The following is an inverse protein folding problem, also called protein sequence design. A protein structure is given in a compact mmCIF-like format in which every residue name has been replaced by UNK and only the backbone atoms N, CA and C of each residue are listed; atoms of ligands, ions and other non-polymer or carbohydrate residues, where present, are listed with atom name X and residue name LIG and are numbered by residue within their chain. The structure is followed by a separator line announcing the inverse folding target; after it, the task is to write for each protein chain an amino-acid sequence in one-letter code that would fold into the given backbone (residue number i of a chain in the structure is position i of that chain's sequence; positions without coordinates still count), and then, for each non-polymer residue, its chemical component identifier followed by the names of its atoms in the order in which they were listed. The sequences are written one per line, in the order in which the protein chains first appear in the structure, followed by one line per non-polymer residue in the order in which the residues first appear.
data_IF_551971791048
#
_entry.id   IF_551971791048
#
_cell.length_a   1.000
_cell.length_b   1.000
_cell.length_c   1.000
_cell.angle_alpha   90.00
_cell.angle_beta   90.00
_cell.angle_gamma   90.00
#
_symmetry.space_group_name_H-M   'P 1'
#
loop_
_entity.id
_entity.type
_entity.pdbx_description
1 polymer ?
#
# COMPACT_ATOMS: atom_id res chain seq x y z
N UNK A 1 15.63 -1.85 66.44
CA UNK A 1 15.50 -1.77 65.06
C UNK A 1 13.84 -1.53 64.46
N UNK A 2 13.54 -0.52 63.35
CA UNK A 2 12.24 -0.34 63.18
C UNK A 2 12.00 -1.03 62.23
N UNK A 3 10.89 -2.01 61.71
CA UNK A 3 10.19 -2.55 60.87
C UNK A 3 10.11 -2.20 59.29
N UNK A 4 11.07 -2.23 58.29
CA UNK A 4 10.44 -1.73 57.20
C UNK A 4 9.16 -2.28 56.75
N UNK A 5 8.30 -1.28 56.37
CA UNK A 5 7.02 -1.26 55.81
C UNK A 5 7.22 -1.74 54.06
N UNK A 6 5.93 -3.22 53.80
CA UNK A 6 6.21 -3.39 52.56
C UNK A 6 5.77 -2.27 51.42
N UNK A 7 6.72 -2.16 50.20
CA UNK A 7 5.98 -1.35 49.08
C UNK A 7 5.13 -1.70 48.46
N UNK A 8 4.26 -1.08 48.18
CA UNK A 8 2.90 -1.43 47.62
C UNK A 8 3.11 -1.40 45.83
N UNK A 9 2.86 -2.71 45.49
CA UNK A 9 3.02 -2.76 43.85
C UNK A 9 2.54 -1.77 42.71
N UNK A 10 3.60 -1.08 41.96
CA UNK A 10 3.36 -0.24 41.18
C UNK A 10 2.08 -0.44 39.89
N UNK A 11 0.91 -0.13 39.61
CA UNK A 11 0.39 -0.66 38.77
C UNK A 11 1.07 -0.44 37.62
N UNK A 12 1.10 -1.52 36.74
CA UNK A 12 1.49 -1.35 35.56
C UNK A 12 0.37 -0.53 34.66
N UNK A 13 0.79 0.00 33.99
CA UNK A 13 0.27 1.79 33.01
C UNK A 13 -0.51 0.59 31.99
N UNK A 14 -1.32 1.75 31.45
CA UNK A 14 -2.04 0.92 30.63
C UNK A 14 -1.82 0.64 29.44
N UNK A 15 -1.78 -0.39 28.85
CA UNK A 15 -1.12 -0.90 27.51
C UNK A 15 -2.29 0.19 26.56
N UNK A 16 -1.15 0.89 25.43
CA UNK A 16 -2.00 1.49 24.70
C UNK A 16 -2.83 0.41 23.57
N UNK A 17 -3.76 0.83 23.16
CA UNK A 17 -5.12 -0.06 22.45
C UNK A 17 -4.07 -0.88 21.57
N UNK A 18 -4.41 -1.90 21.24
CA UNK A 18 -3.81 -2.66 19.47
C UNK A 18 -4.81 -2.09 19.13
N UNK A 19 -4.34 -1.21 18.00
CA UNK A 19 -4.46 -0.89 16.76
C UNK A 19 -4.61 -2.57 16.25
N UNK A 20 -6.15 -3.03 16.04
CA UNK A 20 -6.07 -4.51 15.34
C UNK A 20 -5.51 -4.25 13.92
N UNK A 21 -4.35 -4.44 13.58
CA UNK A 21 -3.58 -3.92 12.41
C UNK A 21 -4.00 -5.17 11.38
N UNK A 22 -4.72 -5.35 10.34
CA UNK A 22 -5.20 -5.92 9.33
C UNK A 22 -4.08 -6.49 8.51
N UNK A 23 -2.93 -5.35 8.13
CA UNK A 23 -2.19 -5.49 7.14
C UNK A 23 -0.58 -5.37 7.26
N UNK A 24 0.40 -5.54 6.71
CA UNK A 24 1.75 -5.60 7.03
C UNK A 24 2.67 -5.33 5.76
N UNK A 25 3.21 -4.46 6.05
CA UNK A 25 4.26 -4.14 4.90
C UNK A 25 5.31 -5.00 5.27
N UNK A 26 5.93 -6.11 4.61
CA UNK A 26 6.71 -7.07 4.43
C UNK A 26 7.44 -6.96 2.86
N UNK A 27 8.95 -7.83 2.87
CA UNK A 27 9.34 -7.87 1.52
C UNK A 27 8.72 -8.84 0.95
N UNK A 28 8.52 -8.34 -0.56
CA UNK A 28 7.18 -9.16 -1.58
C UNK A 28 8.51 -10.50 -2.59
N UNK A 29 8.40 -11.80 -2.69
CA UNK A 29 8.60 -12.28 -3.94
C UNK A 29 8.54 -11.97 -5.19
N UNK A 30 7.30 -10.84 -5.26
CA UNK A 30 7.06 -10.34 -6.49
C UNK A 30 8.12 -8.86 -7.15
N UNK A 31 8.46 -8.09 -5.97
CA UNK A 31 9.18 -7.02 -6.07
C UNK A 31 9.31 -6.24 -4.65
N UNK A 32 10.71 -5.97 -4.94
CA UNK A 32 10.76 -5.06 -3.24
C UNK A 32 9.88 -5.22 -1.95
N UNK A 33 8.77 -4.22 -1.60
CA UNK A 33 8.44 -4.51 -0.66
C UNK A 33 6.81 -4.72 -1.39
N UNK A 34 6.32 -5.89 -0.24
CA UNK A 34 4.40 -5.84 0.07
C UNK A 34 3.86 -5.87 0.75
N UNK A 35 2.31 -5.73 0.60
CA UNK A 35 1.41 -5.58 1.82
C UNK A 35 0.31 -7.20 2.02
N UNK A 36 0.51 -7.68 2.98
CA UNK A 36 -0.10 -8.55 3.11
C UNK A 36 -0.43 -8.57 4.50
N UNK A 37 -2.02 -9.91 4.14
CA UNK A 37 -3.05 -9.64 4.95
C UNK A 37 -1.95 -10.56 6.98
N UNK A 38 -3.20 -9.69 7.47
CA UNK A 38 -2.84 -10.18 9.01
C UNK A 38 -3.49 -11.22 9.03
N UNK A 39 -4.75 -10.94 8.84
CA UNK A 39 -6.24 -11.80 8.97
C UNK A 39 -6.78 -12.42 7.75
N UNK A 40 -7.76 -13.38 7.95
CA UNK A 40 -8.88 -13.10 7.06
C UNK A 40 -9.62 -12.05 6.73
N UNK A 41 -9.58 -11.60 5.32
CA UNK A 41 -10.32 -10.30 4.91
C UNK A 41 -11.74 -11.01 4.10
N UNK A 42 -12.92 -10.52 4.12
CA UNK A 42 -13.88 -10.64 3.44
C UNK A 42 -14.05 -9.79 1.97
N UNK A 43 -14.36 -10.53 0.64
CA UNK A 43 -15.06 -9.63 -0.23
C UNK A 43 -15.43 -8.64 0.03
N UNK A 44 -14.93 -7.43 -0.72
CA UNK A 44 -16.05 -6.40 -1.13
C UNK A 44 -15.50 -5.51 0.05
N UNK A 45 -14.49 -5.79 0.85
CA UNK A 45 -13.68 -5.08 2.12
C UNK A 45 -12.93 -3.73 1.96
N UNK A 46 -13.16 -2.18 1.81
CA UNK A 46 -12.09 -1.50 1.80
C UNK A 46 -11.05 -1.54 3.14
N UNK A 47 -9.97 -1.86 2.73
CA UNK A 47 -8.37 -1.70 3.51
C UNK A 47 -7.72 -1.15 3.69
N UNK A 48 -7.48 0.04 2.76
CA UNK A 48 -6.61 0.78 2.72
C UNK A 48 -6.74 2.12 1.87
N UNK A 49 -6.90 3.37 1.82
CA UNK A 49 -6.88 4.59 1.19
C UNK A 49 -5.43 4.63 0.55
N UNK A 50 -5.02 4.99 -0.63
CA UNK A 50 -3.97 5.39 -1.67
C UNK A 50 -3.69 6.69 -1.35
N UNK A 51 -3.03 7.05 -0.43
CA UNK A 51 -2.53 8.39 0.08
C UNK A 51 -1.36 8.98 -0.51
N UNK A 52 -1.22 10.24 -0.80
CA UNK A 52 -0.04 10.80 -1.34
C UNK A 52 -0.03 12.22 -1.47
N UNK A 53 0.83 13.27 -2.02
CA UNK A 53 0.47 14.30 -2.20
C UNK A 53 -0.27 14.48 -3.58
N UNK A 54 -1.73 14.90 -3.92
CA UNK A 54 -1.95 14.89 -5.20
C UNK A 54 -1.30 16.37 -5.54
N UNK A 55 -1.33 16.40 -6.92
CA UNK A 55 -0.64 17.27 -7.68
C UNK A 55 -0.63 17.39 -9.78
N UNK A 56 -0.32 18.07 -10.24
CA UNK A 56 -0.43 17.75 -11.83
C UNK A 56 0.33 16.82 -12.42
N UNK A 57 -0.38 16.10 -13.88
CA UNK A 57 0.69 15.43 -14.61
C UNK A 57 1.55 15.96 -15.35
N UNK A 58 1.76 17.48 -15.53
CA UNK A 58 3.21 17.99 -15.41
C UNK A 58 4.22 18.02 -14.28
N UNK A 59 3.46 18.36 -12.75
CA UNK A 59 4.47 18.06 -12.09
C UNK A 59 5.36 16.78 -11.65
N UNK A 60 3.94 15.62 -11.88
CA UNK A 60 4.65 14.18 -11.95
C UNK A 60 5.75 13.86 -13.00
N UNK A 61 5.74 14.34 -14.37
CA UNK A 61 6.53 14.38 -15.34
C UNK A 61 8.30 15.29 -14.75
N UNK A 62 8.00 16.62 -13.92
CA UNK A 62 9.14 17.22 -13.55
C UNK A 62 9.67 16.30 -12.45
N UNK A 63 8.72 16.05 -11.69
CA UNK A 63 9.64 14.99 -10.40
C UNK A 63 10.07 13.13 -10.81
N UNK A 64 9.54 13.08 -11.87
CA UNK A 64 10.58 11.25 -12.43
C UNK A 64 11.58 11.74 -12.88
N UNK A 65 12.68 10.87 -12.52
CA UNK A 65 12.19 10.14 -11.90
C UNK A 65 12.76 10.31 -10.76
N UNK A 66 11.67 9.57 -9.68
CA UNK A 66 12.17 9.82 -8.24
C UNK A 66 13.01 9.45 -7.70
N UNK A 67 14.07 7.81 -8.61
CA UNK A 67 14.93 7.59 -7.95
C UNK A 67 15.56 6.89 -9.90
N UNK A 68 17.33 7.99 -9.71
CA UNK A 68 17.57 7.34 -11.20
C UNK A 68 17.58 6.51 -11.22
N UNK A 69 18.45 5.54 -10.03
CA UNK A 69 19.02 4.34 -10.00
C UNK A 69 17.56 3.46 -10.45
N UNK A 70 16.60 3.70 -10.31
CA UNK A 70 15.18 2.83 -10.27
C UNK A 70 14.59 3.56 -11.26
N UNK A 71 14.68 4.35 -12.67
CA UNK A 71 13.76 5.11 -13.15
C UNK A 71 12.03 4.46 -12.96
N UNK A 72 12.27 3.09 -13.79
CA UNK A 72 10.96 2.85 -13.64
C UNK A 72 9.29 2.83 -12.52
N UNK A 73 10.77 2.71 -11.53
CA UNK A 73 9.64 2.63 -9.43
C UNK A 73 9.15 4.06 -9.58
N UNK A 74 7.71 4.00 -9.91
CA UNK A 74 7.32 5.43 -8.96
C UNK A 74 5.75 4.46 -8.38
N UNK A 75 5.48 6.05 -7.46
CA UNK A 75 4.32 6.04 -6.60
C UNK A 75 3.25 6.76 -6.91
N UNK A 76 2.86 6.92 -8.39
CA UNK A 76 2.19 7.65 -9.10
C UNK A 76 0.85 6.84 -9.20
N UNK A 77 -0.11 7.75 -9.44
CA UNK A 77 -1.81 6.94 -8.75
C UNK A 77 -2.31 8.00 -9.84
N UNK A 78 -3.34 7.42 -11.39
CA UNK A 78 -4.11 8.47 -11.58
C UNK A 78 -5.33 8.52 -11.21
N UNK A 79 -6.14 9.48 -10.92
CA UNK A 79 -7.24 9.73 -10.79
C UNK A 79 -8.07 10.60 -11.89
N UNK A 80 -9.70 10.63 -12.07
CA UNK A 80 -10.26 10.82 -12.93
C UNK A 80 -10.10 11.92 -13.82
N UNK A 81 -10.13 13.21 -12.80
CA UNK A 81 -10.05 14.54 -12.77
C UNK A 81 -8.77 14.86 -14.01
N UNK A 82 -7.80 14.14 -13.93
CA UNK A 82 -6.34 14.02 -14.93
C UNK A 82 -5.57 14.70 -13.69
N UNK A 83 -5.78 14.97 -12.35
CA UNK A 83 -4.32 14.64 -11.02
C UNK A 83 -3.96 13.39 -10.78
N UNK A 84 -2.89 13.42 -10.02
CA UNK A 84 -1.71 12.47 -10.30
C UNK A 84 -1.63 12.27 -7.89
N UNK A 85 -1.91 11.23 -7.91
CA UNK A 85 -1.19 11.14 -6.32
C UNK A 85 0.23 10.50 -6.02
N UNK A 86 1.10 11.31 -5.26
CA UNK A 86 2.03 11.10 -5.59
C UNK A 86 2.71 10.59 -3.97
N UNK A 87 2.23 9.26 -3.98
CA UNK A 87 2.95 8.70 -2.41
C UNK A 87 4.27 8.35 -1.86
N UNK A 88 5.11 9.22 -2.99
CA UNK A 88 6.35 9.33 -2.68
C UNK A 88 6.45 10.40 -1.45
N UNK A 89 5.48 11.43 -1.65
CA UNK A 89 5.65 12.57 -0.52
C UNK A 89 4.10 11.78 0.48
N UNK A 90 4.49 11.70 1.61
CA UNK A 90 3.47 11.78 2.24
C UNK A 90 2.14 10.36 2.52
N UNK A 91 2.79 9.38 1.37
CA UNK A 91 1.85 8.19 1.24
C UNK A 91 2.39 7.51 2.73
N UNK A 92 1.26 6.20 2.25
CA UNK A 92 1.32 5.21 3.27
C UNK A 92 1.92 3.49 3.17
N UNK A 93 0.87 2.71 3.51
CA UNK A 93 1.81 1.08 3.17
C UNK A 93 0.97 0.76 1.40
N UNK A 94 -0.16 1.63 1.24
CA UNK A 94 -0.37 1.29 0.04
C UNK A 94 0.39 1.03 -0.78
N UNK A 95 1.05 2.04 -1.17
CA UNK A 95 2.11 2.30 -2.07
C UNK A 95 3.21 1.18 -2.37
N UNK A 96 3.20 0.54 -1.26
CA UNK A 96 4.05 -0.81 -1.51
C UNK A 96 2.94 -2.22 -1.82
N UNK A 97 1.96 -2.20 -2.29
CA UNK A 97 0.65 -2.85 -3.39
C UNK A 97 1.31 -3.17 -4.53
N UNK A 98 1.75 -4.64 -4.88
CA UNK A 98 2.31 -5.01 -6.06
C UNK A 98 0.89 -5.45 -7.14
N UNK A 99 1.45 -5.43 -7.92
CA UNK A 99 0.73 -5.57 -9.70
C UNK A 99 0.55 -6.72 -9.24
N UNK A 100 -1.03 -7.26 -9.98
CA UNK A 100 -0.97 -9.15 -10.55
C UNK A 100 -2.26 -8.77 -11.77
N UNK A 101 -1.95 -9.48 -12.85
CA UNK A 101 -3.15 -9.90 -14.01
C UNK A 101 -3.95 -10.35 -13.48
N UNK A 102 -4.07 -11.03 -12.29
CA UNK A 102 -5.06 -11.84 -11.86
C UNK A 102 -5.12 -11.61 -10.02
N UNK A 103 -5.44 -10.32 -9.81
CA UNK A 103 -5.47 -9.72 -8.65
C UNK A 103 -6.35 -10.08 -7.26
N UNK A 104 -6.17 -10.29 -6.46
CA UNK A 104 -7.04 -10.27 -5.08
C UNK A 104 -7.47 -9.18 -4.60
N UNK A 105 -7.09 -7.94 -5.25
CA UNK A 105 -7.88 -6.53 -4.98
C UNK A 105 -7.90 -5.13 -6.05
N UNK A 106 -8.92 -4.13 -5.91
CA UNK A 106 -9.20 -3.26 -6.59
C UNK A 106 -9.01 -2.35 -5.98
N UNK A 107 -8.48 -0.96 -7.13
CA UNK A 107 -8.26 0.08 -6.91
C UNK A 107 -10.00 0.80 -7.00
N UNK A 108 -10.53 1.35 -6.18
CA UNK A 108 -11.82 2.19 -6.32
C UNK A 108 -11.81 3.63 -6.14
N UNK A 109 -12.33 4.43 -7.07
CA UNK A 109 -11.78 5.81 -7.00
C UNK A 109 -13.28 6.36 -6.78
N UNK A 110 -13.00 7.52 -5.45
CA UNK A 110 -14.47 8.02 -4.72
C UNK A 110 -14.04 9.24 -4.36
N UNK A 111 -14.73 10.42 -5.64
CA UNK A 111 -14.45 11.59 -5.51
C UNK A 111 -13.08 12.23 -5.36
N UNK A 112 -12.19 11.43 -6.18
CA UNK A 112 -10.84 11.48 -6.31
C UNK A 112 -9.83 11.64 -5.47
N UNK A 113 -10.15 9.97 -4.42
CA UNK A 113 -9.49 9.97 -3.55
C UNK A 113 -9.69 8.26 -3.76
N UNK A 114 -8.37 7.47 -3.42
CA UNK A 114 -8.59 5.98 -4.26
C UNK A 114 -8.39 5.29 -3.08
N UNK A 115 -9.37 4.12 -2.98
CA UNK A 115 -9.55 3.02 -1.87
C UNK A 115 -9.18 1.49 -2.48
N UNK A 116 -8.33 0.78 -1.66
CA UNK A 116 -7.74 -0.45 -1.93
C UNK A 116 -9.61 -1.35 -1.39
N UNK A 117 -9.92 -2.11 -2.49
CA UNK A 117 -11.35 -3.04 -2.04
C UNK A 117 -10.39 -4.44 -2.19
N UNK A 118 -10.95 -5.56 -1.75
CA UNK A 118 -10.76 -6.85 -1.77
C UNK A 118 -11.79 -7.35 -2.87
N UNK A 119 -10.97 -8.02 -4.04
CA UNK A 119 -11.90 -8.44 -4.84
C UNK A 119 -12.51 -9.78 -4.67
N UNK A 120 -12.25 -11.12 -3.53
CA UNK A 120 -12.36 -12.27 -3.20
C UNK A 120 -12.29 -12.02 -1.37
N UNK A 121 -12.68 -13.04 -0.83
CA UNK A 121 -11.76 -13.55 0.20
C UNK A 121 -10.53 -13.68 0.25
N UNK A 122 -9.84 -13.01 1.22
CA UNK A 122 -8.36 -13.29 0.97
C UNK A 122 -8.18 -13.65 2.52
N UNK A 123 -6.61 -14.91 2.43
CA UNK A 123 -6.61 -15.62 3.52
C UNK A 123 -5.59 -14.71 4.43
N UNK A 124 -5.12 -15.06 5.34
CA UNK A 124 -4.18 -14.47 6.34
C UNK A 124 -2.87 -14.90 5.79
N UNK A 125 -1.80 -14.16 5.65
CA UNK A 125 -0.44 -14.43 5.12
C UNK A 125 -0.63 -14.17 3.47
N UNK A 126 -1.88 -13.94 2.64
CA UNK A 126 -1.45 -14.06 0.98
C UNK A 126 -0.72 -12.04 0.59
N UNK A 127 -0.49 -12.20 -0.50
CA UNK A 127 0.02 -10.98 -0.37
C UNK A 127 -1.35 -9.83 -0.79
N UNK A 128 -1.34 -8.93 -1.04
CA UNK A 128 -2.50 -7.97 -1.50
C UNK A 128 -1.78 -7.86 -2.83
N UNK A 129 -2.44 -7.29 -4.09
CA UNK A 129 -2.31 -6.74 -4.94
C UNK A 129 -3.39 -6.49 -6.08
N UNK A 130 -3.18 -5.37 -6.53
CA UNK A 130 -4.45 -4.71 -7.86
C UNK A 130 -3.65 -4.53 -9.21
N UNK A 131 -4.59 -5.30 -10.56
CA UNK A 131 -4.43 -4.34 -11.46
C UNK A 131 -3.94 -2.77 -11.56
N UNK A 132 -2.81 -2.46 -12.35
CA UNK A 132 -2.59 -1.27 -11.59
C UNK A 132 -2.52 -0.37 -13.21
N UNK A 133 -3.14 -1.18 -14.27
CA UNK A 133 -3.85 -0.53 -15.38
C UNK A 133 -3.09 0.50 -16.11
N UNK A 134 -1.25 -0.14 -16.29
CA UNK A 134 -0.77 0.20 -17.16
C UNK A 134 -1.17 0.64 -18.20
N UNK A 135 -1.12 1.59 -18.96
CA UNK A 135 -0.92 1.92 -20.28
C UNK A 135 0.23 2.36 -20.39
N UNK A 136 1.27 1.22 -21.33
CA UNK A 136 2.29 1.82 -22.12
C UNK A 136 2.12 2.18 -23.37
N UNK A 137 2.53 3.19 -23.91
CA UNK A 137 2.84 3.76 -25.32
C UNK A 137 3.66 2.97 -26.45
N UNK A 138 4.28 1.70 -25.74
CA UNK A 138 5.19 0.85 -26.59
C UNK A 138 4.07 -0.17 -26.58
N UNK A 139 4.45 -0.99 -27.56
CA UNK A 139 4.26 -2.54 -28.15
C UNK A 139 4.22 -3.48 -27.35
N UNK A 140 3.56 -3.86 -26.43
CA UNK A 140 3.27 -5.40 -25.77
C UNK A 140 4.08 -6.17 -26.20
N UNK A 141 5.30 -5.99 -25.75
CA UNK A 141 6.37 -7.52 -26.00
C UNK A 141 6.16 -8.63 -24.48
N UNK A 142 6.39 -10.14 -24.80
CA UNK A 142 7.02 -10.20 -24.01
C UNK A 142 7.70 -10.28 -22.81
N UNK A 143 9.12 -9.61 -23.65
CA UNK A 143 10.07 -9.35 -22.80
C UNK A 143 9.25 -7.60 -21.70
N UNK A 144 8.52 -6.88 -22.50
CA UNK A 144 8.11 -5.37 -21.03
C UNK A 144 7.33 -5.66 -20.49
N UNK A 145 6.19 -7.39 -20.51
CA UNK A 145 5.43 -7.81 -19.78
C UNK A 145 6.51 -8.77 -18.63
N UNK A 146 7.40 -9.49 -18.83
CA UNK A 146 8.07 -9.82 -18.05
C UNK A 146 9.01 -9.11 -16.42
N UNK A 147 9.02 -7.79 -17.35
CA UNK A 147 9.35 -6.49 -16.55
C UNK A 147 8.54 -5.88 -15.15
N UNK A 148 7.23 -6.10 -15.94
CA UNK A 148 5.99 -5.89 -14.65
C UNK A 148 5.06 -6.97 -14.82
N UNK A 149 5.13 -7.94 -13.73
CA UNK A 149 4.90 -9.69 -13.14
C UNK A 149 3.57 -8.95 -12.58
#
# INVERSE_FOLDING_TARGET
MPAKTPARPRAAAPRAPKTNRRIQVRKSGVHGKGVFALQDIPEGETLIEYIGEIITWKEAQRRHPWNPEDPNHTFYFHIDDGRVIDAAVGGNAARWINHSCNPNCEADEEEGRVFIKSLRNIKAGEELNYDYGLIIDERYTPKLKAEYP
#
